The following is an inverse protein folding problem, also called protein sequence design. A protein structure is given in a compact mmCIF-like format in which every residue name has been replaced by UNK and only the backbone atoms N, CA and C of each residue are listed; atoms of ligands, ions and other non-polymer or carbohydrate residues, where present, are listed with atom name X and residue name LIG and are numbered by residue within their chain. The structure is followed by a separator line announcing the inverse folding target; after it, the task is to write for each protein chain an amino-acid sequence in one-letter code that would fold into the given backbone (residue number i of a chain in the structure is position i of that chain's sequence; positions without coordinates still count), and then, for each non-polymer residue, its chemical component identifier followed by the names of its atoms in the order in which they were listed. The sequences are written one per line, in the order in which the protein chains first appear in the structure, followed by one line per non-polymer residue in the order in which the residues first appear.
data_IF_867915929296
#
_entry.id   IF_867915929296
#
_cell.length_a   1.000
_cell.length_b   1.000
_cell.length_c   1.000
_cell.angle_alpha   90.00
_cell.angle_beta   90.00
_cell.angle_gamma   90.00
#
_symmetry.space_group_name_H-M   'P 1'
#
loop_
_entity.id
_entity.type
_entity.pdbx_description
1 polymer ?
#
# COMPACT_ATOMS: atom_id res chain seq x y z
N UNK A 1 -1.26 -7.79 -3.71
CA UNK A 1 -1.75 -8.84 -2.94
C UNK A 1 -2.04 -8.13 -1.35
N UNK A 2 -2.25 -7.14 -1.42
CA UNK A 2 -2.72 -6.79 0.33
C UNK A 2 -4.21 -6.52 0.18
N UNK A 3 -4.85 -7.08 1.66
CA UNK A 3 -6.43 -6.57 1.80
C UNK A 3 -6.44 -4.77 2.22
N UNK A 4 -6.69 -4.55 1.08
CA UNK A 4 -6.84 -3.07 1.32
C UNK A 4 -8.20 -2.30 1.33
N UNK A 5 -8.43 -1.67 2.79
CA UNK A 5 -9.14 -1.12 3.22
C UNK A 5 -9.96 -0.03 2.22
N UNK A 6 -11.35 0.62 2.29
CA UNK A 6 -11.98 1.38 1.23
C UNK A 6 -10.73 2.56 1.38
N UNK A 7 -10.69 3.21 0.51
CA UNK A 7 -9.51 4.68 0.48
C UNK A 7 -9.99 5.80 1.26
N UNK A 8 -11.86 5.94 0.84
CA UNK A 8 -12.38 6.75 2.04
C UNK A 8 -12.00 6.78 3.59
N UNK A 9 -11.78 5.49 3.88
CA UNK A 9 -11.61 5.30 5.30
C UNK A 9 -10.01 5.01 5.94
N UNK A 10 -9.11 5.56 5.18
CA UNK A 10 -8.03 5.29 5.44
C UNK A 10 -7.40 6.52 6.56
N UNK A 11 -6.55 7.19 7.53
CA UNK A 11 -5.99 7.98 8.02
C UNK A 11 -5.33 9.15 7.29
N UNK A 12 -4.77 8.37 5.77
CA UNK A 12 -4.27 9.21 5.00
C UNK A 12 -4.84 9.19 3.87
N UNK A 13 -4.87 9.79 2.69
CA UNK A 13 -5.60 9.51 0.95
C UNK A 13 -4.55 8.50 0.30
N UNK A 14 -3.87 7.49 1.22
CA UNK A 14 -3.10 6.31 0.86
C UNK A 14 -4.27 4.96 1.05
N UNK A 15 -3.83 3.89 0.26
CA UNK A 15 -4.76 3.09 0.86
C UNK A 15 -4.16 2.34 1.94
N UNK A 16 -4.64 1.40 2.88
CA UNK A 16 -3.74 0.94 4.03
C UNK A 16 -4.38 -0.72 3.80
N UNK A 17 -3.55 -1.55 4.75
CA UNK A 17 -4.26 -3.18 4.45
C UNK A 17 -4.86 -3.17 5.56
N UNK A 18 -5.86 -3.78 5.54
CA UNK A 18 -7.16 -4.27 6.40
C UNK A 18 -5.96 -5.36 7.68
N UNK A 19 -5.14 -6.12 7.30
CA UNK A 19 -4.77 -6.89 8.08
C UNK A 19 -4.06 -6.04 8.97
N UNK A 20 -4.57 -7.02 10.44
CA UNK A 20 -4.01 -5.76 11.74
C UNK A 20 -2.54 -6.03 11.76
N UNK A 21 -2.49 -7.61 11.88
CA UNK A 21 -1.07 -8.03 12.13
C UNK A 21 -0.58 -8.79 10.82
N UNK A 22 0.62 -8.74 10.54
CA UNK A 22 1.14 -9.71 9.10
C UNK A 22 1.61 -10.84 9.66
N UNK A 23 2.35 -10.88 10.64
CA UNK A 23 3.29 -12.30 11.68
C UNK A 23 1.87 -12.73 12.19
N UNK A 24 0.88 -12.49 12.47
CA UNK A 24 -0.30 -13.34 12.78
C UNK A 24 -1.63 -13.62 12.51
N UNK A 25 -1.47 -13.13 10.85
CA UNK A 25 -2.66 -12.81 9.94
C UNK A 25 -3.19 -14.55 9.92
N UNK A 26 -4.84 -14.25 9.84
CA UNK A 26 -5.70 -15.22 10.35
C UNK A 26 -6.01 -16.19 8.83
N UNK A 27 -5.52 -17.24 8.30
CA UNK A 27 -4.90 -18.13 7.76
C UNK A 27 -6.62 -18.26 6.50
N UNK A 28 -7.78 -18.19 7.13
CA UNK A 28 -9.25 -18.04 7.24
C UNK A 28 -9.61 -17.12 6.65
N UNK A 29 -9.43 -15.86 7.23
CA UNK A 29 -9.52 -14.56 6.65
C UNK A 29 -8.99 -14.14 5.76
N UNK A 30 -7.15 -13.92 5.36
CA UNK A 30 -6.62 -13.46 4.58
C UNK A 30 -5.67 -14.44 4.08
N UNK A 31 -6.36 -15.50 3.33
CA UNK A 31 -5.39 -16.53 2.58
C UNK A 31 -4.30 -15.90 1.61
N UNK A 32 -4.57 -14.62 1.13
CA UNK A 32 -3.25 -14.38 0.28
C UNK A 32 -2.31 -13.63 0.65
N UNK A 33 -2.26 -13.74 1.94
CA UNK A 33 -1.07 -12.77 2.82
C UNK A 33 0.14 -13.74 2.75
N UNK A 34 0.13 -15.22 3.06
CA UNK A 34 1.43 -15.88 2.71
C UNK A 34 1.81 -15.62 1.42
N UNK A 35 1.23 -16.19 0.54
CA UNK A 35 1.75 -15.23 -0.64
C UNK A 35 2.48 -14.09 -1.41
N UNK A 36 2.11 -13.11 -0.76
CA UNK A 36 2.05 -11.70 0.16
C UNK A 36 3.63 -11.91 0.47
N UNK A 37 3.97 -12.33 1.91
CA UNK A 37 5.14 -12.64 2.31
C UNK A 37 5.80 -13.11 1.72
N UNK A 38 5.74 -13.97 0.70
CA UNK A 38 6.81 -14.72 -0.01
C UNK A 38 7.56 -14.04 -1.27
N UNK A 39 6.37 -12.64 -1.41
CA UNK A 39 7.07 -11.95 -2.22
C UNK A 39 8.35 -10.62 -1.90
N UNK A 40 7.33 -10.26 -0.35
CA UNK A 40 8.25 -9.32 0.35
C UNK A 40 9.20 -9.03 0.16
N UNK A 41 10.31 -7.67 0.19
CA UNK A 41 11.62 -7.38 0.83
C UNK A 41 11.69 -7.01 2.19
N UNK A 42 12.25 -7.22 3.01
CA UNK A 42 12.55 -7.40 4.10
C UNK A 42 13.91 -6.52 4.31
N UNK A 43 14.02 -5.27 4.73
CA UNK A 43 15.56 -5.18 5.51
C UNK A 43 15.39 -4.35 6.74
N UNK A 44 16.09 -4.56 8.01
CA UNK A 44 16.56 -3.95 8.48
C UNK A 44 17.87 -2.75 8.83
N UNK A 45 17.26 -1.93 9.66
CA UNK A 45 17.95 -0.31 9.12
C UNK A 45 18.30 -0.50 10.74
N UNK A 46 20.29 0.46 10.72
CA UNK A 46 20.63 0.57 11.63
C UNK A 46 20.93 1.91 11.53
N UNK A 47 20.99 3.09 12.60
CA UNK A 47 20.98 4.42 12.91
C UNK A 47 22.07 4.59 11.86
N UNK A 48 21.66 5.64 10.61
CA UNK A 48 22.17 5.87 9.43
C UNK A 48 22.26 5.35 8.03
N UNK A 49 21.55 4.49 8.08
CA UNK A 49 21.39 3.72 7.23
C UNK A 49 19.95 4.59 6.43
N UNK A 50 19.71 4.16 5.16
CA UNK A 50 18.82 4.77 4.07
C UNK A 50 17.56 3.65 3.17
N UNK A 51 16.63 3.83 3.31
CA UNK A 51 16.00 2.92 2.28
C UNK A 51 15.22 3.58 0.97
N UNK A 52 15.04 3.39 -0.35
CA UNK A 52 14.88 4.04 -0.79
C UNK A 52 13.24 3.14 -1.78
N UNK A 53 11.84 3.91 -1.23
CA UNK A 53 11.47 2.90 -1.60
C UNK A 53 9.79 3.78 -2.73
N UNK A 54 10.30 3.34 -3.99
CA UNK A 54 9.51 3.60 -5.08
C UNK A 54 8.23 4.37 -4.52
N UNK A 55 7.93 5.09 -5.62
CA UNK A 55 5.88 5.03 -5.45
C UNK A 55 5.25 4.25 -5.65
N UNK A 56 4.21 3.83 -5.08
CA UNK A 56 3.04 2.90 -5.37
C UNK A 56 3.69 1.70 -4.45
N UNK A 57 5.18 1.85 -3.88
CA UNK A 57 5.22 0.36 -2.84
C UNK A 57 4.69 0.38 -1.52
N UNK A 58 3.49 -1.03 -1.12
CA UNK A 58 3.24 -0.66 -0.07
C UNK A 58 4.30 -1.22 1.37
N UNK A 59 4.56 -0.60 2.07
CA UNK A 59 5.89 -1.24 3.28
C UNK A 59 5.30 -0.70 4.49
N UNK A 60 5.30 -2.27 5.18
CA UNK A 60 5.46 -2.41 6.41
C UNK A 60 6.69 -2.18 7.43
N UNK A 61 6.40 -0.88 8.16
CA UNK A 61 7.70 -0.37 9.28
C UNK A 61 6.94 -1.16 11.37
N UNK A 62 8.42 -1.40 11.63
CA UNK A 62 8.28 -1.69 12.85
C UNK A 62 9.27 -1.32 13.48
N UNK A 63 9.03 -0.74 14.50
CA UNK A 63 10.15 -0.24 15.13
C UNK A 63 10.70 -1.24 16.69
N UNK A 64 12.16 -1.69 16.26
CA UNK A 64 12.62 -3.52 17.07
C UNK A 64 13.18 -2.94 18.46
N UNK A 65 13.51 -1.58 18.69
CA UNK A 65 14.51 -0.89 19.64
C UNK A 65 13.21 -0.33 21.29
N UNK A 66 13.82 -1.29 22.16
CA UNK A 66 12.41 -0.70 23.13
C UNK A 66 12.55 0.50 23.70
N UNK A 67 13.16 1.23 23.57
CA UNK A 67 13.36 2.49 24.54
C UNK A 67 12.55 3.92 23.14
N UNK A 68 13.74 3.55 22.08
CA UNK A 68 13.58 4.65 20.98
C UNK A 68 14.00 4.83 19.62
N UNK A 69 12.87 5.01 19.03
CA UNK A 69 13.05 4.47 17.25
C UNK A 69 12.74 6.38 16.81
N UNK A 70 14.03 6.37 15.88
CA UNK A 70 13.13 7.55 15.21
C UNK A 70 13.55 7.30 13.21
N UNK A 71 12.69 7.77 12.75
CA UNK A 71 12.92 7.41 11.42
C UNK A 71 12.75 9.12 10.68
N UNK A 72 12.97 9.90 9.81
CA UNK A 72 12.67 10.78 9.03
C UNK A 72 13.21 10.15 7.63
N UNK A 73 11.82 10.94 6.79
CA UNK A 73 11.15 10.28 5.66
C UNK A 73 11.35 11.70 4.65
N UNK A 74 11.61 11.60 3.75
CA UNK A 74 11.95 12.82 2.21
C UNK A 74 11.09 12.21 1.37
N UNK A 75 9.96 12.90 0.71
CA UNK A 75 8.81 13.10 -0.14
C UNK A 75 9.52 13.62 -1.28
N UNK A 76 9.37 13.37 -2.39
CA UNK A 76 9.60 13.96 -3.43
C UNK A 76 8.48 13.42 -4.96
N UNK A 77 8.38 14.02 -5.71
CA UNK A 77 8.14 13.43 -6.78
C UNK A 77 9.02 13.46 -7.89
N UNK A 78 9.25 12.44 -8.71
CA UNK A 78 10.56 11.93 -9.14
C UNK A 78 9.59 12.95 -10.80
N UNK A 79 10.63 13.92 -11.62
CA UNK A 79 10.31 14.61 -12.52
C UNK A 79 9.45 13.64 -13.11
N UNK A 80 8.24 13.81 -14.35
CA UNK A 80 7.83 13.21 -14.84
C UNK A 80 8.53 12.82 -16.20
N UNK A 81 8.17 11.57 -16.26
CA UNK A 81 9.15 11.31 -17.96
C UNK A 81 8.90 12.17 -19.16
N UNK A 82 9.61 12.36 -19.85
CA UNK A 82 9.18 12.60 -20.67
C UNK A 82 8.24 12.56 -21.80
N UNK A 83 6.84 13.52 -21.62
CA UNK A 83 6.24 13.49 -22.31
C UNK A 83 4.57 12.86 -21.41
N UNK A 84 4.70 12.40 -19.97
CA UNK A 84 3.95 11.99 -19.38
C UNK A 84 3.49 13.01 -18.36
N UNK A 85 2.65 13.99 -18.36
CA UNK A 85 2.37 14.80 -17.72
C UNK A 85 1.46 13.87 -16.69
N UNK A 86 1.22 13.90 -15.53
CA UNK A 86 0.64 13.28 -14.27
C UNK A 86 0.56 11.79 -13.97
N UNK A 87 -0.26 11.94 -12.42
CA UNK A 87 -0.57 10.68 -12.09
C UNK A 87 -1.78 10.38 -12.58
N UNK A 88 -2.45 10.18 -13.79
CA UNK A 88 -3.40 9.96 -14.34
C UNK A 88 -4.15 8.50 -14.22
N UNK A 89 -3.40 7.76 -13.24
CA UNK A 89 -3.60 6.21 -12.80
C UNK A 89 -4.42 5.97 -12.34
N UNK A 90 -4.19 6.88 -10.95
CA UNK A 90 -5.06 7.12 -10.00
C UNK A 90 -6.41 7.77 -10.32
N UNK A 91 -6.51 9.02 -10.98
CA UNK A 91 -7.50 9.52 -11.14
C UNK A 91 -8.48 8.55 -11.97
N UNK A 92 -8.02 8.16 -13.16
CA UNK A 92 -8.73 6.99 -14.01
C UNK A 92 -9.53 5.63 -12.68
N UNK A 93 -8.79 5.02 -12.23
CA UNK A 93 -9.31 4.15 -11.32
C UNK A 93 -10.33 4.99 -10.17
N UNK A 94 -10.02 6.17 -9.92
CA UNK A 94 -11.18 6.55 -9.05
C UNK A 94 -12.78 6.58 -10.01
N UNK A 95 -12.20 7.71 -11.31
CA UNK A 95 -13.18 7.35 -11.98
C UNK A 95 -13.99 5.81 -12.64
N UNK A 96 -13.02 4.96 -12.78
CA UNK A 96 -13.67 3.54 -13.01
C UNK A 96 -14.66 3.13 -11.54
N UNK A 97 -14.13 3.32 -10.31
CA UNK A 97 -14.65 3.10 -9.49
C UNK A 97 -16.17 3.45 -8.94
N UNK A 98 -16.28 5.29 -9.50
CA UNK A 98 -16.95 5.77 -9.53
C UNK A 98 -18.52 5.52 -10.55
N UNK A 99 -17.83 4.93 -11.81
CA UNK A 99 -18.58 4.71 -12.62
C UNK A 99 -19.27 3.17 -12.38
N UNK A 100 -18.26 2.64 -11.90
CA UNK A 100 -19.14 0.81 -11.69
C UNK A 100 -19.42 0.64 -10.67
N UNK A 101 -19.80 1.90 -9.45
CA UNK A 101 -19.96 1.32 -7.93
C UNK A 101 -21.21 0.89 -7.66
N UNK A 102 -21.96 1.32 -8.83
CA UNK A 102 -23.77 1.31 -9.05
C UNK A 102 -24.46 0.23 -9.74
N UNK A 103 -23.29 -0.01 -10.92
CA UNK A 103 -24.25 -1.40 -11.55
C UNK A 103 -25.00 -3.00 -11.09
N UNK A 104 -25.78 -3.74 -11.51
CA UNK A 104 -26.37 -4.18 -10.50
C UNK A 104 -25.40 -5.54 -10.64
N UNK A 105 -25.68 -6.44 -9.36
CA UNK A 105 -24.49 -7.52 -8.76
C UNK A 105 -24.43 -8.40 -10.14
N UNK A 106 -25.07 -8.57 -11.12
CA UNK A 106 -24.90 -9.53 -12.38
C UNK A 106 -24.53 -8.97 -13.09
N UNK A 107 -24.05 -7.22 -13.51
CA UNK A 107 -23.04 -6.71 -14.39
C UNK A 107 -21.79 -6.14 -13.40
N UNK A 108 -21.57 -6.88 -12.48
CA UNK A 108 -20.11 -6.67 -11.50
C UNK A 108 -19.02 -7.99 -11.44
N UNK A 109 -19.98 -8.91 -11.54
CA UNK A 109 -19.50 -10.55 -11.44
C UNK A 109 -18.78 -11.05 -12.48
N UNK A 110 -19.23 -10.55 -13.85
CA UNK A 110 -18.70 -10.74 -15.16
C UNK A 110 -16.93 -10.46 -15.68
#
# INVERSE_FOLDING_TARGET
LLYLGPPDHAPTPAPMSVVPDLHRADPAQFPLVAEALACAVEAELEPGDAIYIPPLWFHQVEALAPHLNILMNYWWRPDPAPGRRDDLHLAAMRLAMLALRHLPDGEREG
#
